data_IF_441455415752
#
_entry.id   IF_441455415752
#
_cell.length_a   1.000
_cell.length_b   1.000
_cell.length_c   1.000
_cell.angle_alpha   90.00
_cell.angle_beta   90.00
_cell.angle_gamma   90.00
#
_symmetry.space_group_name_H-M   'P 1'
#
loop_
_entity.id
_entity.type
_entity.pdbx_description
1 polymer ?
#
# COMPACT_ATOMS: atom_id res chain seq x y z
N UNK A 1 5.75 39.33 -60.27
CA UNK A 1 6.81 39.87 -59.68
C UNK A 1 6.03 40.13 -58.67
N UNK A 2 5.20 39.52 -57.47
CA UNK A 2 5.63 39.65 -56.09
C UNK A 2 4.91 40.53 -55.34
N UNK A 3 3.58 40.08 -55.07
CA UNK A 3 2.98 40.87 -53.63
C UNK A 3 3.30 40.30 -52.40
N UNK A 4 3.74 41.39 -52.20
CA UNK A 4 4.46 42.17 -50.73
C UNK A 4 3.50 41.31 -49.35
N UNK A 5 3.76 39.86 -49.00
CA UNK A 5 3.25 39.57 -47.71
C UNK A 5 4.18 39.45 -46.79
N UNK A 6 3.43 40.96 -45.70
CA UNK A 6 3.97 41.03 -44.33
C UNK A 6 2.99 40.07 -43.21
N UNK A 7 3.86 38.58 -43.31
CA UNK A 7 3.74 38.31 -42.26
C UNK A 7 3.64 38.89 -40.85
N UNK A 8 3.13 38.72 -40.00
CA UNK A 8 2.54 39.18 -38.56
C UNK A 8 3.64 38.41 -37.33
N UNK A 9 4.15 38.68 -36.32
CA UNK A 9 4.93 38.28 -35.36
C UNK A 9 4.42 36.99 -34.68
N UNK A 10 4.17 35.67 -34.86
CA UNK A 10 3.77 34.90 -34.53
C UNK A 10 3.87 35.02 -32.61
N UNK A 11 2.80 35.52 -32.19
CA UNK A 11 2.80 35.09 -30.83
C UNK A 11 2.57 34.21 -29.97
N UNK A 12 3.97 33.76 -30.29
CA UNK A 12 4.37 32.76 -29.06
C UNK A 12 3.73 32.97 -27.31
N UNK A 13 2.66 32.63 -27.07
CA UNK A 13 1.91 32.56 -26.28
C UNK A 13 2.86 31.76 -25.03
N UNK A 14 2.96 33.12 -24.10
CA UNK A 14 3.77 33.03 -22.56
C UNK A 14 2.84 31.76 -21.96
N UNK A 15 3.27 30.60 -22.20
CA UNK A 15 2.22 29.35 -21.24
C UNK A 15 3.09 30.21 -19.92
N UNK A 16 2.69 29.91 -19.04
CA UNK A 16 2.76 30.24 -17.14
C UNK A 16 2.97 28.40 -16.72
N UNK A 17 4.09 28.62 -16.88
CA UNK A 17 4.90 28.12 -15.33
C UNK A 17 3.83 27.03 -14.97
N UNK A 18 3.14 25.97 -15.45
CA UNK A 18 2.75 24.43 -14.69
C UNK A 18 4.06 23.88 -14.18
N UNK A 19 4.94 24.12 -13.53
CA UNK A 19 6.38 23.79 -12.97
C UNK A 19 5.90 23.64 -11.58
N UNK A 20 6.11 22.55 -11.31
CA UNK A 20 6.58 22.35 -9.68
C UNK A 20 5.47 21.85 -8.70
N UNK A 21 4.85 20.60 -8.92
CA UNK A 21 4.37 19.42 -7.87
C UNK A 21 4.08 18.36 -9.50
N UNK A 22 5.22 17.21 -9.06
CA UNK A 22 5.17 15.62 -9.47
C UNK A 22 3.23 15.52 -9.58
N UNK A 23 2.61 15.84 -10.97
CA UNK A 23 1.25 15.26 -10.81
C UNK A 23 1.60 13.43 -10.44
N UNK A 24 1.00 12.77 -8.97
CA UNK A 24 1.37 11.42 -8.91
C UNK A 24 0.43 10.59 -9.91
N UNK A 25 1.45 9.99 -10.18
CA UNK A 25 0.74 8.74 -11.35
C UNK A 25 -0.31 7.96 -10.63
N UNK A 26 -1.01 7.45 -11.09
CA UNK A 26 -1.95 6.11 -10.70
C UNK A 26 -1.41 5.08 -10.49
N UNK A 27 0.03 4.73 -10.43
CA UNK A 27 0.81 3.83 -9.77
C UNK A 27 1.29 4.23 -8.54
N UNK A 28 1.68 5.40 -8.64
CA UNK A 28 2.51 5.81 -7.14
C UNK A 28 1.46 6.21 -6.06
N UNK A 29 0.38 6.48 -6.05
CA UNK A 29 -0.78 6.38 -5.47
C UNK A 29 -1.28 5.07 -4.94
N UNK A 30 -1.56 3.90 -5.60
CA UNK A 30 -1.57 3.08 -5.07
C UNK A 30 -0.87 2.17 -4.34
N UNK A 31 0.84 2.38 -4.34
CA UNK A 31 1.55 1.92 -3.99
C UNK A 31 1.62 2.62 -2.31
N UNK A 32 1.28 4.02 -2.24
CA UNK A 32 1.12 4.16 -0.98
C UNK A 32 -0.14 3.93 -0.58
N UNK A 33 -1.28 3.56 -0.80
CA UNK A 33 -2.29 3.10 -0.30
C UNK A 33 -2.27 2.02 0.26
N UNK A 34 -1.51 0.68 -0.95
CA UNK A 34 -1.13 -0.28 -0.49
C UNK A 34 -0.02 -0.09 0.89
N UNK A 35 0.97 0.77 0.89
CA UNK A 35 1.72 0.31 2.31
C UNK A 35 0.26 0.76 3.42
N UNK A 36 0.11 1.88 3.13
CA UNK A 36 -1.22 2.49 4.27
C UNK A 36 -1.86 1.27 4.99
N UNK A 37 -2.21 0.45 4.09
CA UNK A 37 -2.99 -0.63 4.25
C UNK A 37 -2.54 -0.72 5.48
N UNK A 38 -1.27 -1.28 5.83
CA UNK A 38 -0.53 -2.03 7.14
C UNK A 38 -0.78 -1.19 8.13
N UNK A 39 -0.88 0.27 8.28
CA UNK A 39 -1.60 1.12 9.29
C UNK A 39 -2.62 1.38 10.13
N UNK A 40 -3.64 1.46 8.76
CA UNK A 40 -5.10 1.67 8.65
C UNK A 40 -5.32 1.09 7.67
N UNK A 41 -5.72 -0.57 7.92
CA UNK A 41 -6.36 -1.47 6.70
C UNK A 41 -7.61 -1.15 6.09
N UNK A 42 -8.42 0.22 6.62
CA UNK A 42 -9.95 0.20 5.99
C UNK A 42 -9.62 1.13 5.64
N UNK A 43 -8.81 2.21 5.49
CA UNK A 43 -8.60 3.46 4.69
C UNK A 43 -8.58 3.38 3.05
N UNK A 44 -7.86 2.63 2.59
CA UNK A 44 -7.55 2.31 1.50
C UNK A 44 -8.71 1.76 0.54
N UNK A 45 -9.75 1.11 1.24
CA UNK A 45 -11.38 0.81 0.80
C UNK A 45 -12.17 1.94 1.23
N UNK A 46 -11.89 2.91 1.34
CA UNK A 46 -12.83 3.89 1.44
C UNK A 46 -12.53 5.06 0.70
N UNK A 47 -11.53 5.21 -0.40
CA UNK A 47 -10.78 5.91 -1.82
C UNK A 47 -11.21 4.96 -2.54
N UNK A 48 -11.24 6.40 -3.69
CA UNK A 48 -11.20 4.98 -5.24
C UNK A 48 -10.25 4.19 -5.56
N UNK A 49 -9.22 3.91 -4.29
CA UNK A 49 -8.05 2.75 -4.62
C UNK A 49 -9.22 1.38 -4.23
N UNK A 50 -10.27 1.05 -3.71
CA UNK A 50 -11.09 0.32 -3.18
C UNK A 50 -10.96 -1.27 -3.75
N UNK A 51 -10.97 -0.73 -5.33
CA UNK A 51 -10.69 -1.71 -6.28
C UNK A 51 -9.57 -1.92 -7.10
N UNK A 52 -8.32 -1.55 -6.71
CA UNK A 52 -7.66 -1.97 -7.05
C UNK A 52 -6.93 -3.24 -6.38
N UNK A 53 -6.75 -4.44 -7.19
CA UNK A 53 -6.14 -5.04 -7.00
C UNK A 53 -4.88 -5.90 -6.46
N UNK A 54 -3.96 -4.83 -6.17
CA UNK A 54 -2.77 -4.89 -5.72
C UNK A 54 -3.01 -3.90 -3.86
N UNK A 55 -3.86 -2.81 -4.06
CA UNK A 55 -4.22 -2.66 -2.49
C UNK A 55 -5.06 -3.21 -2.22
N UNK A 56 -6.26 -3.86 -2.35
CA UNK A 56 -6.66 -5.16 -1.99
C UNK A 56 -5.92 -6.38 -1.57
N UNK A 57 -4.57 -6.99 -2.24
CA UNK A 57 -3.79 -7.89 -1.63
C UNK A 57 -3.29 -7.56 -0.52
N UNK A 58 -3.16 -5.94 -0.33
CA UNK A 58 -1.99 -5.92 0.72
C UNK A 58 -2.88 -5.16 2.07
N UNK A 59 -4.03 -4.83 1.74
CA UNK A 59 -5.39 -4.58 2.73
C UNK A 59 -5.70 -6.17 3.41
N UNK A 60 -5.78 -7.02 2.40
CA UNK A 60 -5.88 -8.57 3.01
C UNK A 60 -4.89 -9.13 3.71
N UNK A 61 -3.86 -8.76 3.46
CA UNK A 61 -2.58 -9.11 4.21
C UNK A 61 -2.51 -8.48 5.96
N UNK A 62 -2.97 -7.39 5.36
CA UNK A 62 -2.72 -6.75 6.89
C UNK A 62 -4.05 -6.40 7.78
N UNK A 63 -5.08 -7.05 7.31
CA UNK A 63 -6.22 -7.73 7.93
C UNK A 63 -5.64 -8.98 8.75
N UNK A 64 -5.24 -9.86 8.03
CA UNK A 64 -4.59 -11.29 8.42
C UNK A 64 -3.79 -11.10 9.57
N UNK A 65 -2.58 -10.42 9.30
CA UNK A 65 -1.55 -9.35 10.62
C UNK A 65 -2.41 -9.41 11.76
N UNK A 66 -2.98 -8.65 11.61
CA UNK A 66 -4.11 -8.22 13.04
C UNK A 66 -4.72 -8.83 13.39
N UNK A 67 -5.36 -10.06 12.25
CA UNK A 67 -6.50 -11.12 13.70
C UNK A 67 -5.18 -11.88 14.15
N UNK A 68 -3.67 -12.21 13.22
CA UNK A 68 -2.87 -13.15 14.30
C UNK A 68 -2.52 -12.75 15.29
N UNK A 69 -1.78 -10.96 15.16
CA UNK A 69 -1.88 -10.24 16.21
C UNK A 69 -2.84 -10.57 17.27
N UNK A 70 -4.31 -10.43 17.33
CA UNK A 70 -5.47 -10.18 18.15
C UNK A 70 -5.37 -11.73 18.77
N UNK A 71 -4.83 -13.28 17.73
CA UNK A 71 -4.48 -14.59 18.61
C UNK A 71 -3.04 -14.33 19.36
N UNK A 72 -2.00 -13.94 19.03
CA UNK A 72 -0.76 -13.66 20.03
C UNK A 72 -1.08 -12.98 21.37
N UNK A 73 -1.80 -11.95 21.53
CA UNK A 73 -2.61 -11.32 22.38
C UNK A 73 -3.42 -12.57 22.98
N UNK A 74 -3.87 -13.20 22.89
CA UNK A 74 -4.71 -13.79 23.49
C UNK A 74 -3.93 -14.91 24.53
N UNK A 75 -2.90 -15.39 23.57
CA UNK A 75 -1.91 -16.69 24.10
C UNK A 75 -1.49 -15.98 25.34
N UNK A 76 -1.12 -14.58 24.96
CA UNK A 76 -0.07 -13.87 26.21
C UNK A 76 -0.59 -13.58 27.15
N UNK A 77 -2.26 -13.79 27.32
CA UNK A 77 -3.06 -13.85 28.05
C UNK A 77 -2.45 -14.70 29.55
N UNK A 78 -2.17 -16.01 29.32
CA UNK A 78 -1.56 -17.23 30.38
C UNK A 78 0.01 -16.75 30.74
N UNK A 79 -0.18 -16.67 32.43
CA UNK A 79 1.29 -16.57 32.83
C UNK A 79 2.20 -17.84 32.39
N UNK A 80 3.61 -17.24 32.98
CA UNK A 80 4.53 -18.11 32.20
C UNK A 80 4.97 -18.38 31.13
N UNK A 81 4.08 -19.76 30.83
CA UNK A 81 4.51 -19.84 29.27
C UNK A 81 3.99 -18.73 27.94
N UNK A 82 2.65 -18.30 28.09
CA UNK A 82 1.81 -16.97 27.31
C UNK A 82 3.06 -16.38 26.81
N UNK A 83 3.59 -15.67 27.98
CA UNK A 83 4.71 -14.66 28.07
C UNK A 83 5.89 -15.08 27.36
N UNK A 84 6.34 -15.86 27.59
CA UNK A 84 7.75 -16.49 26.52
C UNK A 84 7.51 -16.55 25.21
N UNK A 85 6.24 -17.18 24.84
CA UNK A 85 5.56 -17.63 23.68
C UNK A 85 4.74 -16.49 22.51
N UNK A 86 4.23 -15.65 23.91
CA UNK A 86 4.02 -14.35 22.75
C UNK A 86 4.83 -13.27 23.17
N UNK A 87 6.02 -13.54 23.34
CA UNK A 87 7.22 -12.42 23.45
C UNK A 87 7.54 -12.79 21.93
N UNK A 88 8.17 -14.55 22.10
CA UNK A 88 8.67 -14.30 21.23
C UNK A 88 7.56 -14.36 19.06
N UNK A 89 6.37 -14.39 19.22
CA UNK A 89 5.35 -14.72 18.43
C UNK A 89 5.34 -13.26 18.03
N UNK A 90 5.35 -12.43 18.91
CA UNK A 90 5.21 -11.03 18.90
C UNK A 90 6.28 -10.03 18.14
N UNK A 91 7.30 -10.90 18.01
CA UNK A 91 8.80 -10.60 17.32
C UNK A 91 8.66 -10.88 15.87
N UNK A 92 8.45 -12.29 15.42
CA UNK A 92 7.72 -13.08 14.23
C UNK A 92 6.99 -12.28 13.81
N UNK A 93 5.77 -11.48 14.40
CA UNK A 93 4.54 -10.85 13.53
C UNK A 93 5.05 -9.47 13.41
N UNK A 94 5.78 -8.47 13.78
CA UNK A 94 6.78 -8.02 13.61
C UNK A 94 7.46 -8.01 12.27
N UNK A 95 8.52 -8.78 12.29
CA UNK A 95 9.21 -9.40 11.12
C UNK A 95 8.30 -9.31 9.84
N UNK A 96 7.12 -10.43 9.75
CA UNK A 96 5.87 -10.40 8.85
C UNK A 96 5.33 -9.21 8.64
N UNK A 97 5.12 -8.08 9.37
CA UNK A 97 4.50 -6.36 9.42
C UNK A 97 5.42 -5.66 8.26
N UNK A 98 6.70 -5.90 8.49
CA UNK A 98 7.86 -5.26 7.84
C UNK A 98 8.15 -5.61 6.87
N UNK A 99 8.08 -7.05 6.08
CA UNK A 99 7.73 -7.78 4.94
C UNK A 99 6.73 -7.40 4.09
N UNK A 100 5.87 -7.46 4.83
CA UNK A 100 4.72 -6.80 3.81
C UNK A 100 5.02 -5.50 3.41
N UNK A 101 4.93 -4.60 4.11
CA UNK A 101 5.10 -3.20 3.99
C UNK A 101 6.30 -2.81 2.99
N UNK A 102 7.53 -3.80 3.04
CA UNK A 102 8.56 -4.25 2.05
C UNK A 102 7.96 -4.54 0.39
N UNK A 103 7.25 -5.60 0.26
CA UNK A 103 6.87 -6.21 -0.55
C UNK A 103 5.56 -4.70 -1.45
N UNK A 104 5.21 -4.85 -0.42
CA UNK A 104 4.38 -3.05 -0.91
C UNK A 104 4.86 -1.98 -1.67
N UNK A 105 6.32 -1.46 -1.08
CA UNK A 105 7.12 -0.55 -1.02
C UNK A 105 7.50 -0.95 -3.11
N UNK A 106 7.60 -2.62 -3.04
CA UNK A 106 8.61 -2.90 -4.10
C UNK A 106 7.39 -3.65 -4.86
N UNK A 107 6.38 -3.01 -4.64
CA UNK A 107 5.10 -3.36 -5.99
C UNK A 107 5.10 -4.62 -6.06
N UNK A 108 5.05 -5.87 -4.93
CA UNK A 108 5.03 -7.08 -5.09
C UNK A 108 4.05 -7.81 -4.54
N UNK A 109 3.02 -8.43 -5.12
CA UNK A 109 2.02 -9.38 -4.67
C UNK A 109 3.02 -10.96 -4.05
N UNK A 110 3.48 -10.62 -2.81
CA UNK A 110 3.98 -12.07 -2.39
C UNK A 110 3.26 -12.44 -1.35
N UNK A 111 3.39 -13.64 -1.00
CA UNK A 111 2.59 -14.28 0.48
C UNK A 111 4.03 -13.99 1.52
N UNK A 112 3.09 -13.42 2.23
CA UNK A 112 4.25 -13.65 4.07
C UNK A 112 4.81 -14.96 4.20
N UNK A 113 5.78 -15.26 4.65
CA UNK A 113 5.96 -16.65 5.30
C UNK A 113 4.94 -17.32 5.96
N UNK A 114 4.83 -18.59 6.57
CA UNK A 114 4.03 -19.33 7.20
C UNK A 114 2.31 -19.18 7.15
N UNK A 115 1.89 -17.70 7.11
CA UNK A 115 0.47 -17.16 7.26
C UNK A 115 0.48 -15.96 5.76
N UNK A 116 0.74 -16.37 4.63
CA UNK A 116 0.72 -15.40 3.75
C UNK A 116 -0.56 -15.72 2.99
N UNK A 117 -0.47 -17.43 2.58
CA UNK A 117 -1.64 -17.71 1.45
C UNK A 117 -2.95 -18.24 2.25
N UNK A 118 -3.59 -17.87 3.37
CA UNK A 118 -4.48 -17.74 4.22
C UNK A 118 -4.92 -16.03 4.07
N UNK A 119 -4.47 -14.74 3.55
CA UNK A 119 -4.94 -13.93 3.17
C UNK A 119 -6.23 -13.76 2.41
N UNK A 120 -5.52 -14.25 0.89
CA UNK A 120 -6.32 -14.64 0.09
C UNK A 120 -7.13 -15.47 0.10
N UNK A 121 -6.96 -16.71 1.06
CA UNK A 121 -8.32 -17.71 1.23
C UNK A 121 -9.05 -17.05 2.15
N UNK A 122 -9.10 -17.00 3.13
CA UNK A 122 -9.83 -16.23 3.97
C UNK A 122 -11.08 -14.72 3.93
N UNK A 123 -9.90 -14.17 2.61
CA UNK A 123 -10.38 -12.68 2.93
C UNK A 123 -10.90 -12.72 1.34
N UNK A 124 -12.32 -12.67 0.67
CA UNK A 124 -12.78 -12.79 -0.78
C UNK A 124 -13.60 -11.91 -1.47
N UNK A 125 -12.85 -10.43 -0.99
CA UNK A 125 -13.24 -9.08 -1.81
C UNK A 125 -12.47 -8.73 -2.25
#
# INVERSE_FOLDING_TARGET
>A
MDENQVAEPTDNGFQPESALAPESSPADNSKIMAIVAYFIFFLPLLTEYKDNDFVKYHVKQSILILLVGVGIGVISSIPFIGWIVGMLAWMALVVLWVMGILNAASEKKQPLPLIGKYAEELLKF
#
